data_IF_984329461562
#
_entry.id   IF_984329461562
#
_cell.length_a   1.000
_cell.length_b   1.000
_cell.length_c   1.000
_cell.angle_alpha   90.00
_cell.angle_beta   90.00
_cell.angle_gamma   90.00
#
_symmetry.space_group_name_H-M   'P 1'
#
loop_
_entity.id
_entity.type
_entity.pdbx_description
1 polymer ?
#
# COMPACT_ATOMS: atom_id res chain seq x y z
N UNK A 1 12.07 -44.67 -0.27
CA UNK A 1 11.59 -43.91 0.25
C UNK A 1 12.68 -43.07 0.78
N UNK A 2 13.59 -43.66 1.15
CA UNK A 2 14.94 -43.45 1.88
C UNK A 2 16.02 -42.57 1.08
N UNK A 3 15.99 -43.00 -0.07
CA UNK A 3 16.72 -42.68 -1.22
C UNK A 3 16.37 -41.74 -1.91
N UNK A 4 14.92 -41.51 -2.33
CA UNK A 4 14.74 -39.53 -2.66
C UNK A 4 14.72 -39.09 -1.41
N UNK A 5 15.02 -38.88 -0.42
CA UNK A 5 14.80 -37.93 0.74
C UNK A 5 16.35 -37.60 0.62
N UNK A 6 17.23 -38.56 0.76
CA UNK A 6 18.47 -38.17 0.83
C UNK A 6 19.24 -37.18 -0.99
N UNK A 7 18.08 -38.02 -2.01
CA UNK A 7 18.80 -36.91 -3.46
C UNK A 7 18.22 -35.64 -3.29
N UNK A 8 17.08 -35.48 -2.54
CA UNK A 8 16.62 -34.56 -2.05
C UNK A 8 17.16 -33.10 -1.39
N UNK A 9 17.63 -33.91 -0.28
CA UNK A 9 18.29 -33.35 0.89
C UNK A 9 20.02 -32.87 -0.06
N UNK A 10 20.73 -33.24 -0.90
CA UNK A 10 21.26 -32.83 -1.43
C UNK A 10 21.68 -31.90 -2.75
N UNK A 11 20.47 -32.21 -3.46
CA UNK A 11 19.89 -31.67 -4.99
C UNK A 11 19.56 -30.02 -4.43
N UNK A 12 18.76 -29.81 -3.29
CA UNK A 12 18.17 -29.15 -2.71
C UNK A 12 19.22 -27.35 -2.59
N UNK A 13 20.02 -28.14 -1.40
CA UNK A 13 21.14 -26.61 -1.83
C UNK A 13 21.76 -26.40 -2.89
N UNK A 14 21.98 -27.36 -3.78
CA UNK A 14 22.91 -27.13 -4.95
C UNK A 14 21.79 -25.91 -5.76
N UNK A 15 20.36 -26.44 -5.89
CA UNK A 15 19.56 -25.87 -6.97
C UNK A 15 19.20 -24.07 -6.30
N UNK A 16 19.21 -23.97 -5.62
CA UNK A 16 19.00 -22.87 -4.88
C UNK A 16 19.91 -21.22 -5.71
N UNK A 17 21.01 -21.52 -5.51
CA UNK A 17 22.22 -20.44 -6.24
C UNK A 17 21.84 -20.70 -7.80
N UNK A 18 21.33 -21.48 -7.91
CA UNK A 18 21.09 -21.71 -9.53
C UNK A 18 19.90 -21.07 -9.66
N UNK A 19 18.72 -21.35 -8.92
CA UNK A 19 17.31 -20.42 -9.13
C UNK A 19 18.01 -18.72 -9.18
N UNK A 20 18.76 -18.90 -8.00
CA UNK A 20 18.96 -17.33 -8.03
C UNK A 20 19.70 -16.37 -9.40
N UNK A 21 20.42 -17.47 -9.82
CA UNK A 21 21.57 -16.92 -11.27
C UNK A 21 20.32 -16.95 -12.29
N UNK A 22 19.70 -17.91 -12.45
CA UNK A 22 18.17 -17.96 -13.59
C UNK A 22 17.22 -16.29 -13.34
N UNK A 23 16.92 -16.52 -12.24
CA UNK A 23 16.01 -15.25 -11.56
C UNK A 23 16.57 -13.83 -12.33
N UNK A 24 17.82 -13.81 -11.87
CA UNK A 24 18.32 -12.42 -12.41
C UNK A 24 18.80 -12.12 -14.49
N UNK A 25 18.79 -13.42 -15.11
CA UNK A 25 19.06 -13.82 -16.59
C UNK A 25 17.38 -13.47 -16.76
N UNK A 26 16.46 -14.36 -16.19
CA UNK A 26 14.91 -14.02 -16.61
C UNK A 26 14.14 -12.51 -16.46
N UNK A 27 14.65 -11.79 -16.09
CA UNK A 27 14.68 -10.28 -15.82
C UNK A 27 14.12 -9.58 -17.48
N UNK A 28 14.92 -10.18 -18.37
CA UNK A 28 14.52 -10.01 -19.77
C UNK A 28 13.35 -10.83 -20.50
N UNK A 29 12.91 -11.85 -19.52
CA UNK A 29 11.68 -12.25 -20.36
C UNK A 29 10.35 -11.50 -20.28
N UNK A 30 9.54 -11.56 -21.88
CA UNK A 30 8.75 -10.38 -22.34
C UNK A 30 7.51 -10.51 -20.80
N UNK A 31 7.60 -10.39 -19.99
CA UNK A 31 6.49 -10.13 -19.02
C UNK A 31 5.27 -9.88 -18.95
N UNK A 32 4.10 -10.49 -18.95
CA UNK A 32 2.74 -10.24 -19.96
C UNK A 32 2.51 -8.52 -19.53
N UNK A 33 1.78 -8.15 -20.88
CA UNK A 33 1.25 -7.02 -20.88
C UNK A 33 0.98 -6.32 -19.60
N UNK A 34 -0.31 -6.38 -18.50
CA UNK A 34 -0.62 -6.46 -17.66
C UNK A 34 0.06 -6.70 -16.00
N UNK A 35 1.69 -7.23 -16.62
CA UNK A 35 2.61 -7.03 -15.22
C UNK A 35 3.30 -5.88 -15.35
N UNK A 36 3.67 -5.52 -16.98
CA UNK A 36 4.52 -4.63 -17.03
C UNK A 36 3.89 -2.95 -17.06
N UNK A 37 2.37 -3.26 -17.14
CA UNK A 37 1.57 -2.06 -17.01
C UNK A 37 1.60 -1.46 -15.69
N UNK A 38 1.36 -2.82 -14.62
CA UNK A 38 1.41 -1.71 -13.68
C UNK A 38 3.25 -1.49 -12.75
N UNK A 39 4.11 -2.62 -13.42
CA UNK A 39 5.51 -1.87 -13.09
C UNK A 39 5.89 -0.32 -13.87
N UNK A 40 5.28 -0.06 -14.83
CA UNK A 40 5.44 1.43 -15.64
C UNK A 40 4.25 2.11 -15.08
N UNK A 41 3.06 2.25 -14.52
CA UNK A 41 2.38 2.96 -13.91
C UNK A 41 2.98 3.36 -12.72
N UNK A 42 3.84 2.71 -11.94
CA UNK A 42 4.71 3.14 -10.61
C UNK A 42 6.06 3.99 -11.15
N UNK A 43 6.25 4.27 -12.53
CA UNK A 43 7.71 5.15 -13.01
C UNK A 43 7.65 6.67 -13.50
N UNK A 44 5.90 6.96 -13.55
CA UNK A 44 6.02 8.42 -13.38
C UNK A 44 4.22 8.75 -13.31
N UNK A 45 3.88 9.20 -11.96
CA UNK A 45 2.73 9.81 -12.37
C UNK A 45 2.69 11.35 -13.15
N UNK A 46 2.38 11.60 -13.56
CA UNK A 46 1.59 13.33 -14.75
C UNK A 46 1.31 13.75 -13.08
N UNK A 47 1.64 14.72 -13.13
CA UNK A 47 1.12 15.61 -12.32
C UNK A 47 -0.31 16.05 -12.48
N UNK A 48 -1.33 15.40 -11.74
CA UNK A 48 -2.29 15.94 -11.78
C UNK A 48 -2.14 17.23 -11.37
N UNK A 49 -3.16 18.35 -11.67
CA UNK A 49 -3.63 19.79 -11.31
C UNK A 49 -3.47 19.75 -9.97
N UNK A 50 -2.54 20.37 -9.33
CA UNK A 50 -2.52 20.32 -8.01
C UNK A 50 -3.63 21.10 -7.48
N UNK A 51 -4.60 20.48 -6.37
CA UNK A 51 -5.32 20.62 -5.39
C UNK A 51 -5.31 22.10 -4.80
N UNK A 52 -6.15 23.11 -4.81
CA UNK A 52 -5.90 24.10 -4.29
C UNK A 52 -5.51 24.34 -2.40
N UNK A 53 -6.97 23.35 -2.34
CA UNK A 53 -7.13 23.01 -1.12
C UNK A 53 -5.94 22.93 -0.18
N UNK A 54 -4.87 21.95 -1.08
CA UNK A 54 -3.88 21.29 -0.30
C UNK A 54 -2.66 22.02 -0.44
N UNK A 55 -2.62 23.30 -1.02
CA UNK A 55 -1.42 24.82 -1.24
C UNK A 55 -0.99 24.66 0.73
N UNK A 56 0.04 23.86 0.68
CA UNK A 56 0.78 24.44 2.09
C UNK A 56 0.60 23.33 3.44
N UNK A 57 -0.29 22.52 3.08
CA UNK A 57 -0.32 21.18 3.62
C UNK A 57 0.87 20.78 3.89
N UNK A 58 0.67 20.66 5.30
CA UNK A 58 2.15 20.18 6.25
C UNK A 58 2.68 18.65 5.99
N UNK A 59 3.90 18.35 6.56
CA UNK A 59 4.23 16.84 5.89
C UNK A 59 3.30 15.65 6.41
N UNK A 60 3.24 14.55 5.73
CA UNK A 60 2.45 13.92 6.31
C UNK A 60 3.14 12.58 6.22
N UNK A 61 3.57 11.80 6.90
CA UNK A 61 4.03 10.85 7.44
C UNK A 61 2.90 9.46 7.35
N UNK A 62 3.82 8.56 6.72
CA UNK A 62 3.34 7.15 5.85
C UNK A 62 4.15 6.17 6.43
N UNK A 63 3.87 5.11 6.88
CA UNK A 63 3.93 4.06 8.57
C UNK A 63 4.01 2.82 7.44
N UNK A 64 5.19 2.47 6.74
CA UNK A 64 4.80 1.16 6.06
C UNK A 64 4.55 1.58 4.65
N UNK A 65 5.70 0.51 3.61
CA UNK A 65 5.45 1.32 2.40
C UNK A 65 5.53 -0.17 1.70
N UNK A 66 4.25 -0.79 2.13
CA UNK A 66 3.76 -1.81 1.00
C UNK A 66 2.75 -1.43 -0.14
N UNK A 67 1.83 -2.26 -0.51
CA UNK A 67 1.38 -1.88 -1.97
C UNK A 67 0.25 -0.34 -1.53
N UNK A 68 -0.67 -0.93 0.30
CA UNK A 68 -1.12 0.25 0.27
C UNK A 68 -0.30 1.73 0.45
N UNK A 69 0.02 1.49 1.49
CA UNK A 69 0.92 2.42 1.48
C UNK A 69 1.67 3.36 0.25
N UNK A 70 2.40 2.68 -0.78
CA UNK A 70 3.28 3.51 -1.43
C UNK A 70 1.48 4.05 -2.81
N UNK A 71 0.68 3.08 -2.91
CA UNK A 71 -0.67 3.74 -3.67
C UNK A 71 -1.22 5.13 -2.94
N UNK A 72 -1.05 5.21 -1.53
CA UNK A 72 -1.17 6.45 -0.79
C UNK A 72 -0.72 7.42 -1.21
N UNK A 73 0.80 7.22 -0.90
CA UNK A 73 2.08 7.73 -1.07
C UNK A 73 1.99 8.55 -2.59
N UNK A 74 2.00 7.51 -3.63
CA UNK A 74 1.34 8.32 -5.03
C UNK A 74 0.20 9.14 -5.29
N UNK A 75 -0.93 8.83 -4.59
CA UNK A 75 -1.70 9.92 -4.71
C UNK A 75 -1.75 11.09 -3.62
N UNK A 76 -0.90 11.04 -2.47
CA UNK A 76 -0.28 12.44 -2.17
C UNK A 76 0.47 13.25 -2.74
N UNK A 77 1.40 12.68 -3.54
CA UNK A 77 2.79 13.47 -3.90
C UNK A 77 2.04 14.17 -5.47
N UNK A 78 0.91 13.48 -6.19
CA UNK A 78 0.54 14.02 -7.03
C UNK A 78 -0.19 15.16 -7.39
N UNK A 79 -0.68 15.16 -6.10
CA UNK A 79 -1.73 16.70 -5.53
C UNK A 79 -0.55 17.68 -4.77
N UNK A 80 0.91 17.49 -5.27
CA UNK A 80 1.64 17.78 -4.12
C UNK A 80 2.05 18.03 -2.56
N UNK A 81 1.38 17.19 -2.20
CA UNK A 81 1.72 17.02 -0.41
C UNK A 81 2.93 16.76 -0.34
N UNK A 82 3.54 17.06 1.04
CA UNK A 82 4.90 16.40 1.26
C UNK A 82 4.50 15.54 1.78
N UNK A 83 5.64 14.50 1.98
CA UNK A 83 5.59 13.28 2.60
C UNK A 83 7.11 12.80 3.01
N UNK A 84 6.74 11.80 4.13
CA UNK A 84 8.06 11.15 4.75
C UNK A 84 7.35 9.58 5.20
N UNK A 85 8.22 8.32 4.64
CA UNK A 85 7.41 7.32 4.88
C UNK A 85 8.78 6.87 6.03
N UNK A 86 8.24 5.87 6.70
CA UNK A 86 8.50 4.71 7.38
C UNK A 86 8.52 3.49 7.25
N UNK A 87 9.87 3.16 6.86
CA UNK A 87 9.99 1.21 6.23
C UNK A 87 11.02 0.69 6.80
N UNK A 88 10.64 -0.70 6.81
CA UNK A 88 11.66 -1.95 8.05
C UNK A 88 12.17 -2.74 6.95
N UNK A 89 12.05 -2.91 5.52
CA UNK A 89 12.48 -3.61 4.76
C UNK A 89 13.49 -2.72 4.09
N UNK A 90 15.12 -3.09 4.72
CA UNK A 90 15.86 -2.06 3.78
C UNK A 90 16.32 -1.87 2.52
N UNK A 91 15.81 -3.30 1.84
CA UNK A 91 16.13 -3.06 0.04
C UNK A 91 14.72 -2.28 -0.39
N UNK A 92 13.67 -1.63 0.46
CA UNK A 92 12.74 -0.82 -0.25
C UNK A 92 13.27 0.41 0.45
N UNK A 93 13.72 0.83 1.82
CA UNK A 93 14.50 1.67 1.98
C UNK A 93 15.67 2.45 0.57
N UNK A 94 16.69 1.13 0.60
CA UNK A 94 17.58 1.65 -0.41
C UNK A 94 17.09 2.17 -1.63
N UNK A 95 16.39 1.28 -2.24
CA UNK A 95 15.41 1.98 -3.71
C UNK A 95 14.65 3.13 -3.17
N UNK A 96 13.85 3.39 -2.54
CA UNK A 96 13.03 4.44 -2.62
C UNK A 96 14.03 5.80 -2.51
N UNK A 97 15.20 5.96 -1.57
CA UNK A 97 16.10 6.85 -1.51
C UNK A 97 16.89 7.35 -2.78
N UNK A 98 17.29 6.14 -3.21
CA UNK A 98 17.84 6.44 -4.61
C UNK A 98 16.65 6.91 -5.81
N UNK A 99 15.39 6.85 -5.64
CA UNK A 99 14.44 7.59 -6.25
C UNK A 99 13.77 9.40 -5.82
N UNK A 100 14.92 9.58 -4.45
CA UNK A 100 14.58 10.80 -4.24
C UNK A 100 13.86 10.96 -2.99
N UNK A 101 13.15 9.78 -2.23
CA UNK A 101 12.07 10.21 -1.56
C UNK A 101 12.25 10.40 -0.03
N UNK A 102 12.06 11.35 0.24
CA UNK A 102 12.02 11.29 2.33
C UNK A 102 11.88 9.29 2.79
N UNK A 103 12.85 9.12 3.16
CA UNK A 103 12.31 7.92 3.92
C UNK A 103 13.32 7.70 5.04
N UNK A 104 13.07 7.13 6.27
CA UNK A 104 13.57 6.35 7.41
C UNK A 104 12.98 4.77 7.53
N UNK A 105 14.85 4.56 7.41
CA UNK A 105 14.71 3.08 7.93
C UNK A 105 13.93 3.06 9.45
N UNK A 106 13.09 1.71 9.91
CA UNK A 106 12.81 1.53 11.39
C UNK A 106 11.80 1.03 11.47
N UNK A 107 11.23 0.70 13.00
CA UNK A 107 9.99 0.61 12.93
C UNK A 107 9.55 1.15 13.18
N UNK A 108 7.75 1.35 12.95
CA UNK A 108 6.60 2.30 13.35
C UNK A 108 6.65 2.08 14.72
N UNK A 109 6.88 1.09 15.35
CA UNK A 109 6.20 0.88 17.25
C UNK A 109 7.37 1.68 17.85
N UNK A 110 8.55 2.02 17.19
CA UNK A 110 9.80 2.81 17.56
C UNK A 110 9.63 4.11 18.20
N UNK A 111 9.47 5.30 19.39
CA UNK A 111 9.54 6.16 19.37
C UNK A 111 10.11 7.21 18.65
N UNK A 112 11.40 6.51 18.34
CA UNK A 112 12.85 7.98 18.34
C UNK A 112 12.65 7.51 16.51
N UNK A 113 11.81 6.17 15.99
CA UNK A 113 11.55 6.35 14.36
C UNK A 113 10.91 7.33 14.22
N UNK A 114 9.33 7.38 14.43
CA UNK A 114 8.58 8.10 14.53
C UNK A 114 8.84 9.64 14.69
N UNK A 115 9.60 9.89 16.13
CA UNK A 115 10.20 11.60 15.80
C UNK A 115 11.23 11.97 14.55
N UNK A 116 11.61 10.83 13.94
CA UNK A 116 12.84 11.25 12.96
C UNK A 116 12.67 11.55 11.89
N UNK A 117 11.47 11.12 12.20
CA UNK A 117 10.26 10.95 10.29
C UNK A 117 9.49 12.57 10.68
N UNK A 118 9.66 12.92 11.75
CA UNK A 118 8.52 14.59 11.79
C UNK A 118 7.56 14.27 12.40
N UNK A 119 7.10 12.95 12.98
CA UNK A 119 5.84 12.71 13.33
C UNK A 119 5.05 14.28 14.47
N UNK A 120 6.12 14.89 15.16
CA UNK A 120 5.81 15.89 16.26
C UNK A 120 5.08 16.92 15.29
N UNK A 121 5.38 17.45 14.07
CA UNK A 121 5.09 18.56 13.46
C UNK A 121 4.29 17.89 11.99
N UNK A 122 3.99 16.39 11.79
CA UNK A 122 3.10 16.08 10.87
C UNK A 122 1.50 16.78 11.17
N UNK A 123 1.18 16.69 9.51
CA UNK A 123 -0.20 17.12 9.41
C UNK A 123 -1.21 15.86 10.12
N UNK A 124 -0.77 14.61 9.21
CA UNK A 124 -1.30 13.26 9.48
C UNK A 124 0.12 12.45 9.54
N UNK A 125 -0.67 11.14 10.13
CA UNK A 125 0.25 10.05 10.10
C UNK A 125 -0.52 9.15 9.51
N UNK A 126 -0.22 8.27 8.47
CA UNK A 126 -0.92 6.94 8.41
C UNK A 126 -0.32 5.54 8.10
N UNK A 127 -1.02 4.89 8.56
CA UNK A 127 -0.02 3.34 9.63
C UNK A 127 -1.04 2.38 8.52
N UNK A 128 -0.24 1.60 7.66
CA UNK A 128 -0.10 0.57 6.57
C UNK A 128 0.38 -0.16 6.79
N UNK A 129 1.09 -0.66 7.87
CA UNK A 129 1.62 -1.86 8.53
C UNK A 129 0.90 -2.99 8.44
N UNK A 130 0.98 -3.97 7.98
CA UNK A 130 0.21 -5.18 8.12
C UNK A 130 0.12 -6.09 9.64
N UNK A 131 0.77 -5.96 10.38
CA UNK A 131 1.15 -6.05 11.76
C UNK A 131 0.30 -5.33 12.92
N UNK A 132 -1.22 -5.80 13.14
CA UNK A 132 -1.75 -5.36 13.53
C UNK A 132 -1.44 -4.42 15.06
N UNK A 133 -0.51 -5.85 15.60
CA UNK A 133 -0.32 -5.00 17.38
C UNK A 133 0.76 -3.89 16.77
N UNK A 134 2.13 -4.02 15.97
CA UNK A 134 2.28 -2.54 15.30
C UNK A 134 1.66 -1.69 15.34
N UNK A 135 0.87 -1.40 14.63
CA UNK A 135 -0.27 -0.57 14.23
C UNK A 135 -0.88 0.01 15.59
N UNK A 136 -1.21 -1.02 16.56
CA UNK A 136 -1.75 -0.45 17.75
C UNK A 136 -0.73 0.47 18.91
N UNK A 137 0.45 -0.02 19.05
CA UNK A 137 1.33 0.27 19.69
C UNK A 137 1.69 1.77 18.58
N UNK A 138 1.77 1.70 17.48
CA UNK A 138 1.95 2.88 16.94
C UNK A 138 1.15 3.91 16.74
N UNK A 139 0.13 3.71 16.92
CA UNK A 139 -1.71 4.84 17.19
C UNK A 139 -1.07 5.46 18.54
N UNK A 140 -0.93 4.34 19.54
CA UNK A 140 -0.38 4.83 21.21
C UNK A 140 0.35 5.81 21.02
N UNK A 141 1.80 6.00 20.68
CA UNK A 141 3.28 6.44 20.62
C UNK A 141 3.00 7.63 19.86
N UNK A 142 2.26 7.44 18.21
CA UNK A 142 2.12 8.92 18.12
C UNK A 142 1.11 9.94 18.59
N UNK A 143 0.31 9.28 19.37
CA UNK A 143 -0.64 10.17 19.79
C UNK A 143 0.02 11.20 20.93
N UNK A 144 0.71 10.18 21.72
CA UNK A 144 1.58 10.66 22.86
C UNK A 144 2.47 12.00 22.51
N UNK A 145 3.21 11.36 21.33
CA UNK A 145 4.15 12.46 20.58
C UNK A 145 3.42 13.97 19.93
N UNK A 146 2.54 13.57 19.25
CA UNK A 146 1.43 14.83 18.59
C UNK A 146 0.20 14.46 19.34
N UNK A 147 -0.14 15.33 20.14
CA UNK A 147 -1.69 14.84 20.66
C UNK A 147 -2.91 15.70 19.72
N UNK A 148 -2.27 16.08 18.72
CA UNK A 148 -3.37 16.55 17.48
C UNK A 148 -3.53 16.36 15.66
N UNK A 149 -2.28 15.67 15.73
CA UNK A 149 -2.29 15.07 14.93
C UNK A 149 -3.63 14.06 14.38
N UNK A 150 -3.56 13.99 12.84
CA UNK A 150 -4.46 13.36 12.39
C UNK A 150 -4.15 11.90 12.11
N UNK A 151 -4.30 10.86 12.78
CA UNK A 151 -4.03 9.50 12.39
C UNK A 151 -4.83 8.40 12.21
N UNK A 152 -4.44 8.10 10.61
CA UNK A 152 -5.48 6.70 9.96
C UNK A 152 -4.46 5.82 10.32
N UNK A 153 -5.59 4.92 9.97
CA UNK A 153 -4.81 3.05 10.68
C UNK A 153 -5.90 2.12 9.66
N UNK A 154 -4.59 1.04 8.86
CA UNK A 154 -5.65 0.40 8.63
C UNK A 154 -5.49 -0.95 9.11
N UNK A 155 -6.73 -1.59 9.33
CA UNK A 155 -6.96 -2.67 10.08
C UNK A 155 -7.36 -4.00 9.46
N UNK A 156 -7.47 -4.95 9.26
CA UNK A 156 -7.70 -6.21 8.38
C UNK A 156 -9.20 -6.35 9.43
N UNK A 157 -9.15 -6.61 10.39
CA UNK A 157 -10.71 -6.98 10.95
C UNK A 157 -11.30 -5.96 11.83
N UNK A 158 -12.37 -5.89 11.31
CA UNK A 158 -13.40 -5.27 12.28
C UNK A 158 -13.72 -5.17 13.71
N UNK A 159 -13.06 -6.47 13.90
CA UNK A 159 -12.73 -6.31 15.75
C UNK A 159 -11.32 -5.54 16.30
N UNK A 160 -10.72 -5.37 15.43
CA UNK A 160 -9.26 -4.21 15.94
C UNK A 160 -9.15 -3.01 15.65
N UNK A 161 -10.58 -2.95 14.45
CA UNK A 161 -10.69 -1.01 14.39
C UNK A 161 -11.03 -0.39 15.83
N UNK A 162 -11.97 -1.01 16.35
CA UNK A 162 -12.07 -0.23 18.00
C UNK A 162 -10.74 -0.39 18.48
N UNK A 163 -10.10 -0.98 19.02
CA UNK A 163 -9.00 -0.94 19.70
C UNK A 163 -8.17 0.04 18.74
N UNK A 164 -7.98 0.25 17.88
CA UNK A 164 -6.78 1.18 17.05
C UNK A 164 -7.64 2.62 17.64
N UNK A 165 -8.86 3.03 17.37
CA UNK A 165 -9.83 3.93 18.12
C UNK A 165 -9.07 4.18 19.53
N UNK A 166 -9.43 3.19 20.50
CA UNK A 166 -8.95 3.38 21.55
C UNK A 166 -7.68 3.80 22.23
N UNK A 167 -6.51 3.38 21.26
CA UNK A 167 -5.51 3.55 21.07
C UNK A 167 -4.84 4.94 20.01
N UNK A 168 -6.05 5.87 20.04
CA UNK A 168 -5.60 7.41 19.47
C UNK A 168 -5.91 7.30 17.85
N UNK A 169 -6.34 6.52 16.58
CA UNK A 169 -6.77 6.33 15.60
C UNK A 169 -8.16 7.11 15.71
N UNK A 170 -7.96 8.22 14.63
CA UNK A 170 -9.34 9.25 14.54
C UNK A 170 -9.65 8.16 13.12
N UNK A 171 -9.04 7.74 12.73
CA UNK A 171 -9.88 7.00 11.31
C UNK A 171 -9.50 5.33 11.44
N UNK A 172 -10.05 4.67 11.31
CA UNK A 172 -9.75 3.23 10.79
C UNK A 172 -10.16 3.22 9.53
N UNK A 173 -9.57 2.21 8.73
CA UNK A 173 -10.22 1.94 7.40
C UNK A 173 -9.86 -0.25 7.69
N UNK A 174 -11.03 -0.36 7.27
CA UNK A 174 -11.10 -1.86 7.89
C UNK A 174 -11.28 -2.84 6.46
N UNK A 175 -9.97 -3.42 5.79
CA UNK A 175 -9.55 -4.02 5.04
C UNK A 175 -11.17 -4.79 4.53
N UNK A 176 -11.32 -5.64 5.30
CA UNK A 176 -12.34 -6.35 5.13
C UNK A 176 -13.80 -5.95 4.82
N UNK A 177 -14.11 -4.43 4.70
CA UNK A 177 -15.26 -3.93 4.58
C UNK A 177 -15.35 -3.04 3.55
N UNK A 178 -13.96 -2.32 3.09
CA UNK A 178 -13.56 -1.42 2.33
C UNK A 178 -13.22 -2.46 0.95
N UNK A 179 -13.20 -3.87 0.93
CA UNK A 179 -13.22 -4.86 -0.46
C UNK A 179 -14.41 -5.21 -0.63
N UNK A 180 -15.59 -5.35 0.60
CA UNK A 180 -16.87 -5.64 0.24
C UNK A 180 -17.44 -4.90 -0.35
N UNK A 181 -17.49 -3.37 -0.28
CA UNK A 181 -17.64 -1.96 -0.56
C UNK A 181 -17.45 -1.33 -2.23
N UNK A 182 -16.33 -2.01 -2.16
CA UNK A 182 -15.68 -2.18 -3.67
C UNK A 182 -15.95 -3.21 -4.10
N UNK A 183 -16.59 -4.41 -4.27
CA UNK A 183 -16.56 -5.54 -4.76
C UNK A 183 -17.98 -5.75 -5.08
N UNK A 184 -19.07 -4.43 -4.21
CA UNK A 184 -20.44 -4.67 -4.27
C UNK A 184 -20.63 -4.06 -5.57
N UNK A 185 -19.52 -2.59 -5.84
CA UNK A 185 -19.69 -1.48 -6.37
C UNK A 185 -19.85 -1.44 -8.01
N UNK A 186 -18.41 -2.59 -8.14
CA UNK A 186 -18.07 -2.94 -9.01
C UNK A 186 -19.14 -4.41 -10.00
N UNK A 187 -19.78 -5.16 -8.96
CA UNK A 187 -20.91 -5.95 -9.39
C UNK A 187 -21.95 -5.42 -10.06
N UNK A 188 -22.49 -4.26 -8.88
CA UNK A 188 -23.32 -3.43 -9.81
C UNK A 188 -23.27 -2.98 -10.69
N UNK A 189 -22.42 -2.43 -10.90
CA UNK A 189 -22.14 -1.30 -12.24
C UNK A 189 -22.13 -2.29 -13.59
N UNK A 190 -21.61 -3.46 -13.25
CA UNK A 190 -21.60 -4.58 -14.48
C UNK A 190 -23.27 -5.05 -14.72
N UNK A 191 -23.76 -5.47 -13.63
CA UNK A 191 -25.13 -5.66 -13.45
C UNK A 191 -26.15 -5.16 -14.48
N UNK A 192 -25.69 -3.44 -14.24
CA UNK A 192 -26.45 -2.20 -15.03
C UNK A 192 -26.45 -2.07 -15.98
N UNK A 193 -25.09 -2.59 -16.45
CA UNK A 193 -24.77 -2.25 -17.85
C UNK A 193 -24.54 -3.29 -18.83
N UNK A 194 -24.66 -5.13 -18.03
CA UNK A 194 -25.45 -6.36 -18.79
C UNK A 194 -26.84 -6.02 -19.19
N UNK A 195 -27.44 -5.46 -18.41
CA UNK A 195 -28.78 -5.32 -18.34
C UNK A 195 -29.22 -3.97 -19.22
N UNK A 196 -28.47 -3.04 -19.49
CA UNK A 196 -28.41 -2.00 -20.48
C UNK A 196 -28.07 -2.75 -21.97
N UNK A 197 -27.42 -2.81 -22.51
CA UNK A 197 -26.96 -3.71 -23.73
C UNK A 197 -28.27 -5.07 -24.14
N UNK A 198 -28.59 -5.83 -23.25
CA UNK A 198 -29.82 -6.82 -23.11
C UNK A 198 -31.39 -6.14 -23.88
N UNK A 199 -31.62 -5.15 -22.98
CA UNK A 199 -32.59 -4.09 -23.80
C UNK A 199 -32.25 -3.38 -24.80
N UNK A 200 -30.98 -3.05 -25.24
CA UNK A 200 -30.88 -1.98 -26.38
C UNK A 200 -31.16 -3.52 -27.50
N UNK A 201 -30.20 -4.47 -27.34
CA UNK A 201 -30.64 -5.53 -28.46
C UNK A 201 -31.86 -6.31 -28.57
N UNK A 202 -33.10 -5.81 -27.43
CA UNK A 202 -34.38 -6.28 -27.76
C UNK A 202 -35.26 -5.28 -28.26
N UNK A 203 -34.74 -4.18 -29.04
CA UNK A 203 -35.47 -3.31 -29.60
C UNK A 203 -36.45 -4.08 -31.05
N UNK A 204 -37.65 -4.04 -31.30
CA UNK A 204 -37.72 -4.84 -32.85
C UNK A 204 -37.98 -3.49 -34.06
N UNK A 205 -37.13 -2.61 -33.90
CA UNK A 205 -37.45 -1.86 -34.94
C UNK A 205 -35.93 -1.78 -35.94
N UNK A 206 -35.17 -2.74 -35.55
CA UNK A 206 -33.72 -2.94 -36.12
C UNK A 206 -34.46 -3.70 -37.69
N UNK A 207 -35.53 -4.32 -37.83
CA UNK A 207 -35.94 -4.94 -38.96
C UNK A 207 -36.91 -4.47 -39.60
N UNK A 208 -36.81 -3.18 -40.11
CA UNK A 208 -37.86 -2.48 -41.35
C UNK A 208 -37.12 -1.73 -42.41
#
# INVERSE_FOLDING_TARGET
IVSVIVITLIVGPLLVPWAHRTAERGASWPLAPWIRDSALREASPEPEAAHPELVGCGNVVIAGFGPVGRHIAQQLERKGVPITVIELNPSTVRRQTTLGRTIVYGDVANPEVLESAGVRHAEAVIITVPDEEAVLKACRVVRELSPSVFIAARMSFLSQAMRAKEFGADHVTVEEIATGDLMARDVLDKIVARRAQRTGQNSPDAAA
#
